data_IF_191524877217
#
_entry.id   IF_191524877217
#
_cell.length_a   1.000
_cell.length_b   1.000
_cell.length_c   1.000
_cell.angle_alpha   90.00
_cell.angle_beta   90.00
_cell.angle_gamma   90.00
#
_symmetry.space_group_name_H-M   'P 1'
#
loop_
_entity.id
_entity.type
_entity.pdbx_description
1 polymer ?
#
# COMPACT_ATOMS: atom_id res chain seq x y z
N UNK A 1 -9.49 -11.27 -14.01
CA UNK A 1 -10.22 -10.75 -13.08
C UNK A 1 -10.69 -9.05 -12.61
N UNK A 2 -11.98 -8.72 -13.25
CA UNK A 2 -12.07 -7.40 -12.87
C UNK A 2 -12.40 -6.91 -11.59
N UNK A 3 -11.64 -6.21 -11.19
CA UNK A 3 -12.27 -5.46 -9.46
C UNK A 3 -13.14 -4.42 -9.87
N UNK A 4 -14.22 -4.23 -8.97
CA UNK A 4 -15.30 -3.04 -8.93
C UNK A 4 -14.37 -2.26 -7.83
N UNK A 5 -14.81 -1.29 -7.97
CA UNK A 5 -14.94 0.03 -6.84
C UNK A 5 -15.13 -0.41 -5.68
N UNK A 6 -16.04 -1.12 -5.49
CA UNK A 6 -16.79 -1.75 -4.26
C UNK A 6 -15.41 -2.75 -3.49
N UNK A 7 -14.84 -3.36 -4.29
CA UNK A 7 -13.82 -4.72 -3.68
C UNK A 7 -12.85 -3.87 -3.59
N UNK A 8 -12.18 -2.56 -4.08
CA UNK A 8 -11.22 -2.10 -3.77
C UNK A 8 -10.89 -0.96 -2.76
N UNK A 9 -12.90 -0.30 -2.67
CA UNK A 9 -12.87 0.16 -1.09
C UNK A 9 -12.43 -0.68 0.14
N UNK A 10 -13.39 -1.72 -0.41
CA UNK A 10 -13.17 -2.74 1.13
C UNK A 10 -12.06 -3.07 1.84
N UNK A 11 -10.88 -3.55 0.43
CA UNK A 11 -9.64 -3.64 0.80
C UNK A 11 -8.79 -2.70 1.59
N UNK A 12 -8.86 -1.28 1.14
CA UNK A 12 -8.45 0.04 1.23
C UNK A 12 -9.13 -0.07 2.84
N UNK A 13 -9.99 -0.18 3.16
CA UNK A 13 -10.41 0.10 4.71
C UNK A 13 -10.14 -0.77 5.51
N UNK A 14 -9.99 -2.24 5.29
CA UNK A 14 -9.22 -3.17 5.42
C UNK A 14 -8.10 -2.65 6.26
N UNK A 15 -7.23 -3.17 5.38
CA UNK A 15 -6.09 -2.39 5.76
C UNK A 15 -5.40 -1.49 6.33
N UNK A 16 -6.51 -0.01 6.23
CA UNK A 16 -6.24 1.19 6.51
C UNK A 16 -6.76 0.71 8.00
N UNK A 17 -7.58 0.59 8.08
CA UNK A 17 -7.80 -0.01 9.60
C UNK A 17 -7.10 -0.95 10.68
N UNK A 18 -6.29 -2.22 10.18
CA UNK A 18 -5.13 -2.69 10.42
C UNK A 18 -4.01 -1.67 10.65
N UNK A 19 -3.46 -0.45 9.50
CA UNK A 19 -2.64 0.32 9.56
C UNK A 19 -2.58 0.34 11.10
N UNK A 20 -3.77 1.78 11.14
CA UNK A 20 -4.17 2.89 11.80
C UNK A 20 -4.32 1.75 13.53
N UNK A 21 -4.38 0.92 13.57
CA UNK A 21 -4.19 -0.40 15.00
C UNK A 21 -2.74 -0.32 14.65
N UNK A 22 -1.75 -0.39 14.22
CA UNK A 22 -0.43 -1.07 14.35
C UNK A 22 0.55 0.64 14.87
N UNK A 23 -0.79 1.57 14.49
CA UNK A 23 0.33 3.21 15.09
C UNK A 23 0.21 3.14 16.45
N UNK A 24 -0.92 3.20 16.79
CA UNK A 24 -1.01 2.78 17.89
C UNK A 24 0.26 2.54 19.14
N UNK A 25 0.75 1.39 18.55
CA UNK A 25 1.54 0.82 19.03
C UNK A 25 3.47 1.38 18.92
N UNK A 26 3.17 1.30 17.53
CA UNK A 26 4.61 1.29 16.82
C UNK A 26 4.53 2.71 16.07
N UNK A 27 5.97 2.96 16.03
CA UNK A 27 5.95 4.25 14.65
C UNK A 27 5.96 4.10 12.91
N UNK A 28 5.29 5.26 12.65
CA UNK A 28 4.40 5.44 11.61
C UNK A 28 4.74 4.81 10.42
N UNK A 29 6.62 5.51 10.53
CA UNK A 29 7.67 4.75 9.47
C UNK A 29 7.87 3.23 9.49
N UNK A 30 8.17 2.87 10.20
CA UNK A 30 7.69 0.72 10.92
C UNK A 30 6.62 0.36 10.30
N UNK A 31 5.55 0.92 9.91
CA UNK A 31 3.97 -0.04 9.73
C UNK A 31 4.06 0.87 8.12
N UNK A 32 4.76 1.90 7.81
CA UNK A 32 4.34 2.35 6.42
C UNK A 32 5.67 1.50 5.51
N UNK A 33 6.76 1.24 6.36
CA UNK A 33 7.57 0.09 5.52
C UNK A 33 7.63 -1.17 5.45
N UNK A 34 6.47 -1.79 6.47
CA UNK A 34 6.75 -3.43 6.35
C UNK A 34 5.27 -3.34 5.32
N UNK A 35 4.44 -2.37 5.02
CA UNK A 35 3.48 -2.53 4.08
C UNK A 35 3.61 -2.46 2.72
N UNK A 36 5.26 -1.71 2.91
CA UNK A 36 5.75 -1.40 1.36
C UNK A 36 6.48 -2.84 1.12
N UNK A 37 7.33 -2.93 1.46
CA UNK A 37 7.97 -4.45 1.60
C UNK A 37 7.07 -5.27 1.80
N UNK A 38 5.59 -5.33 1.43
CA UNK A 38 4.69 -6.52 1.66
C UNK A 38 4.34 -6.43 0.24
N UNK A 39 3.67 -4.98 0.19
CA UNK A 39 3.58 -5.03 -1.48
C UNK A 39 4.39 -5.33 -2.61
N UNK A 40 5.51 -4.94 -2.21
CA UNK A 40 6.78 -4.85 -3.34
C UNK A 40 6.89 -6.66 -3.58
N UNK A 41 6.97 -7.37 -2.52
CA UNK A 41 7.23 -8.77 -2.19
C UNK A 41 5.71 -9.09 -3.56
N UNK A 42 4.67 -8.76 -2.87
CA UNK A 42 3.58 -9.44 -4.01
C UNK A 42 3.88 -8.72 -5.11
N UNK A 43 4.12 -7.72 -5.80
CA UNK A 43 4.34 -7.57 -6.98
C UNK A 43 5.39 -8.73 -7.45
N UNK A 44 6.44 -8.61 -6.99
CA UNK A 44 7.62 -8.98 -7.39
C UNK A 44 7.35 -11.06 -7.63
N UNK A 45 6.58 -11.45 -6.84
CA UNK A 45 5.97 -13.36 -6.55
C UNK A 45 5.11 -12.86 -8.06
N UNK A 46 4.62 -11.90 -8.19
CA UNK A 46 3.24 -12.43 -9.51
C UNK A 46 3.47 -11.77 -11.19
N UNK A 47 4.76 -10.71 -10.93
CA UNK A 47 5.15 -10.49 -12.31
C UNK A 47 6.07 -10.45 -12.54
N UNK A 48 6.42 -10.53 -13.44
CA UNK A 48 8.14 -10.41 -14.24
C UNK A 48 8.66 -9.81 -14.21
N UNK A 49 9.99 -9.64 -14.32
CA UNK A 49 11.31 -8.59 -13.85
C UNK A 49 10.56 -7.39 -14.68
N UNK A 50 10.53 -7.19 -16.00
CA UNK A 50 9.63 -6.07 -16.60
C UNK A 50 8.79 -5.56 -16.55
N UNK A 51 7.36 -6.36 -15.92
CA UNK A 51 6.28 -6.22 -15.03
C UNK A 51 6.47 -5.33 -14.12
N UNK A 52 7.58 -6.33 -13.55
CA UNK A 52 7.81 -5.46 -11.65
C UNK A 52 8.04 -4.11 -11.76
N UNK A 53 9.52 -4.08 -12.81
CA UNK A 53 10.33 -2.54 -12.95
C UNK A 53 8.78 -1.55 -13.51
N UNK A 54 8.19 -1.63 -14.36
CA UNK A 54 7.53 -0.85 -14.88
C UNK A 54 6.52 -0.59 -13.49
N UNK A 55 5.80 -1.81 -12.63
CA UNK A 55 5.18 -1.53 -11.59
C UNK A 55 5.43 -0.24 -10.85
N UNK A 56 6.80 -0.37 -10.72
CA UNK A 56 7.32 0.08 -9.68
C UNK A 56 7.67 1.99 -10.24
N UNK A 57 8.25 1.57 -10.88
CA UNK A 57 8.37 2.92 -11.68
C UNK A 57 6.58 3.97 -11.25
N UNK A 58 6.06 2.69 -12.08
CA UNK A 58 4.30 3.81 -12.04
C UNK A 58 4.19 4.28 -10.84
N UNK A 59 4.53 3.48 -9.36
CA UNK A 59 3.93 3.87 -8.62
C UNK A 59 4.85 5.06 -7.79
N UNK A 60 5.98 4.78 -8.11
CA UNK A 60 7.06 6.29 -8.12
C UNK A 60 6.27 7.34 -8.78
N UNK A 61 5.93 7.10 -9.84
CA UNK A 61 5.53 8.38 -10.29
C UNK A 61 3.75 8.61 -10.16
N UNK A 62 3.54 8.06 -9.36
CA UNK A 62 1.69 8.75 -9.08
C UNK A 62 1.95 9.40 -7.85
N UNK A 63 1.48 10.71 -8.13
CA UNK A 63 1.30 11.57 -6.81
C UNK A 63 0.02 10.76 -5.57
N UNK A 64 0.70 11.22 -4.57
CA UNK A 64 -0.13 11.02 -3.49
C UNK A 64 -0.30 12.19 -2.30
N UNK A 65 -1.64 12.07 -1.96
CA UNK A 65 -1.93 12.90 -1.04
C UNK A 65 -1.90 13.15 0.20
N UNK A 66 -1.23 13.44 0.93
CA UNK A 66 -1.03 13.04 2.63
C UNK A 66 -2.35 13.05 2.98
N UNK A 67 -2.91 12.48 3.73
CA UNK A 67 -4.02 12.55 5.11
C UNK A 67 -3.82 14.26 5.49
N UNK A 68 -5.10 14.38 5.91
CA UNK A 68 -5.13 16.16 6.13
C UNK A 68 -4.99 16.63 7.84
N UNK A 69 -5.38 15.16 8.52
CA UNK A 69 -5.03 14.95 9.64
C UNK A 69 -3.77 14.01 9.64
N UNK A 70 -2.66 14.20 10.61
CA UNK A 70 -2.21 13.29 10.95
C UNK A 70 -2.40 12.42 11.74
N UNK A 71 -2.12 11.02 11.37
CA UNK A 71 -2.52 9.58 11.78
C UNK A 71 -1.99 9.60 13.55
N UNK A 72 -0.63 9.93 13.35
CA UNK A 72 0.47 9.54 14.53
C UNK A 72 0.96 10.94 15.13
#
# INVERSE_FOLDING_TARGET
MTHNDKDLEKIYNDIFADATEYMDDYEVQAVAATYMAIAMRLYKTHLDDTEYTSMIQTVMDTEVKPYKKKLH
#
